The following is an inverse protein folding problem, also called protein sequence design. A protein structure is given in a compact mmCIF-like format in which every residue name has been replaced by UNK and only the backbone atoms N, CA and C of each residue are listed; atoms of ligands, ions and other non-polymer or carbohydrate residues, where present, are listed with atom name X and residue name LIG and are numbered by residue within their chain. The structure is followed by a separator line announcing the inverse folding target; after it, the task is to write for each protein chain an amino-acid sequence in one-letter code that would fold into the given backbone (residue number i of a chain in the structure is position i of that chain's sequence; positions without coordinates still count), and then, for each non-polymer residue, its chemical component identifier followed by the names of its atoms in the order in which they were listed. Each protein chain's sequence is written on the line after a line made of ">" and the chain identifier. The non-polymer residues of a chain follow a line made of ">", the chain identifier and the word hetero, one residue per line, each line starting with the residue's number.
data_IF_527343662858
#
_entry.id   IF_527343662858
#
_cell.length_a   1.000
_cell.length_b   1.000
_cell.length_c   1.000
_cell.angle_alpha   90.00
_cell.angle_beta   90.00
_cell.angle_gamma   90.00
#
_symmetry.space_group_name_H-M   'P 1'
#
loop_
_entity.id
_entity.type
_entity.pdbx_description
1 polymer ?
#
# COMPACT_ATOMS: atom_id res chain seq x y z
N UNK A 1 -8.30 5.69 9.16
CA UNK A 1 -8.42 4.66 9.99
C UNK A 1 -7.64 3.77 10.42
N UNK A 2 -7.18 3.26 11.43
CA UNK A 2 -6.32 2.50 12.18
C UNK A 2 -6.72 1.46 12.62
N UNK A 3 -5.52 0.21 11.74
CA UNK A 3 -6.26 -1.13 11.77
C UNK A 3 -4.90 -1.75 13.21
N UNK A 4 -5.13 -3.29 13.78
CA UNK A 4 -4.28 -3.58 14.18
C UNK A 4 -3.47 -4.19 13.55
N UNK A 5 -1.68 -4.53 13.24
CA UNK A 5 -1.13 -4.68 12.43
C UNK A 5 -1.13 -6.36 12.59
N UNK A 6 -0.98 -7.09 11.55
CA UNK A 6 -0.91 -8.48 11.43
C UNK A 6 0.51 -8.74 11.95
N UNK A 7 0.96 -9.51 12.57
CA UNK A 7 2.17 -10.03 12.55
C UNK A 7 3.23 -8.68 13.23
N UNK A 8 3.99 -8.31 12.36
CA UNK A 8 4.79 -7.13 12.66
C UNK A 8 5.59 -6.32 12.06
N UNK A 9 6.16 -4.92 12.52
CA UNK A 9 6.97 -4.24 11.42
C UNK A 9 7.66 -3.57 12.03
N UNK A 10 9.29 -3.39 11.52
CA UNK A 10 10.13 -2.72 12.37
C UNK A 10 11.40 -1.99 11.49
N UNK A 11 10.89 -0.90 12.18
CA UNK A 11 11.60 0.37 11.41
C UNK A 11 12.44 0.95 12.46
N UNK A 12 13.84 1.55 11.34
CA UNK A 12 15.03 1.51 11.66
C UNK A 12 15.53 2.71 10.95
N UNK A 13 15.73 4.26 11.86
CA UNK A 13 16.03 5.24 10.95
C UNK A 13 17.51 5.82 11.36
N UNK A 14 18.46 6.09 10.60
CA UNK A 14 19.85 5.67 11.11
C UNK A 14 20.01 7.15 10.65
N UNK A 15 21.04 7.85 11.56
CA UNK A 15 21.51 9.10 11.43
C UNK A 15 23.32 8.94 11.23
N UNK A 16 23.76 9.79 10.97
CA UNK A 16 25.43 9.72 10.99
C UNK A 16 25.76 8.99 12.24
N UNK A 17 25.18 10.08 13.49
CA UNK A 17 25.83 9.96 15.15
C UNK A 17 24.52 9.10 15.67
N UNK A 18 23.72 8.79 14.81
CA UNK A 18 22.39 7.64 16.33
C UNK A 18 21.59 7.06 15.39
N UNK A 19 21.28 5.86 15.89
CA UNK A 19 20.17 5.25 14.97
C UNK A 19 18.80 4.92 16.09
N UNK A 20 17.22 5.02 15.45
CA UNK A 20 16.25 4.77 16.33
C UNK A 20 16.15 3.47 15.49
N UNK A 21 15.49 2.77 16.30
CA UNK A 21 14.86 1.58 16.06
C UNK A 21 13.55 1.23 16.89
N UNK A 22 12.64 1.10 16.11
CA UNK A 22 11.04 0.75 16.66
C UNK A 22 10.59 -0.72 16.08
N UNK A 23 10.00 -1.00 17.31
CA UNK A 23 9.66 -2.32 16.50
C UNK A 23 7.88 -2.08 16.82
N UNK A 24 6.89 -2.49 15.84
CA UNK A 24 5.35 -2.63 15.85
C UNK A 24 4.81 -3.94 15.71
N UNK A 25 4.30 -4.44 16.79
CA UNK A 25 3.64 -5.76 17.22
C UNK A 25 2.22 -5.72 17.17
N UNK A 26 1.65 -6.64 17.64
CA UNK A 26 0.31 -7.13 18.04
C UNK A 26 -0.50 -6.03 18.41
N UNK A 27 0.13 -5.38 19.21
CA UNK A 27 -0.45 -3.76 20.04
C UNK A 27 -0.80 -3.11 19.29
N UNK A 28 0.11 -2.53 18.31
CA UNK A 28 0.38 -1.38 17.59
C UNK A 28 -1.42 -1.42 16.16
N UNK A 29 -1.29 -0.60 15.46
CA UNK A 29 -1.87 -0.38 14.56
C UNK A 29 -0.70 0.45 13.89
N UNK A 30 -1.82 0.22 12.50
CA UNK A 30 -1.33 0.88 10.95
C UNK A 30 -2.63 1.92 10.63
N UNK A 31 -2.27 2.45 9.63
CA UNK A 31 -3.13 3.11 8.54
C UNK A 31 -2.30 3.31 6.78
N UNK A 32 -2.86 3.08 5.71
CA UNK A 32 -2.46 3.41 4.61
C UNK A 32 -3.61 3.36 3.74
N UNK A 33 -3.26 4.83 3.16
CA UNK A 33 -4.23 5.02 2.36
C UNK A 33 -3.74 5.87 0.92
N UNK A 34 -4.28 6.23 0.09
CA UNK A 34 -4.03 6.85 -1.05
C UNK A 34 -4.34 8.44 -0.94
N UNK A 35 -3.85 9.21 -1.91
CA UNK A 35 -4.81 10.35 -1.67
C UNK A 35 -3.92 11.24 -2.78
N UNK A 36 -4.57 12.54 -3.13
CA UNK A 36 -3.74 12.86 -4.65
C UNK A 36 -2.45 13.45 -4.77
N UNK A 37 -1.97 12.89 -4.15
CA UNK A 37 0.10 12.89 -4.12
C UNK A 37 0.70 11.68 -3.75
N UNK A 38 0.15 11.13 -3.51
CA UNK A 38 0.50 9.68 -2.90
C UNK A 38 0.15 8.68 -2.20
N UNK A 39 0.84 7.70 -1.20
CA UNK A 39 0.46 6.61 -0.51
C UNK A 39 0.93 7.32 0.57
N UNK A 40 -0.01 7.22 1.93
CA UNK A 40 0.36 7.46 3.28
C UNK A 40 0.55 6.35 3.98
N UNK A 41 1.29 6.11 4.69
CA UNK A 41 1.99 4.77 5.79
C UNK A 41 1.87 5.32 6.82
N UNK A 42 1.46 5.17 7.96
CA UNK A 42 1.37 5.09 9.35
C UNK A 42 1.61 4.04 10.07
N UNK A 43 2.45 3.76 11.19
CA UNK A 43 2.36 2.98 11.96
C UNK A 43 2.48 3.37 13.55
N UNK A 44 1.53 2.98 14.58
CA UNK A 44 1.27 3.69 16.13
C UNK A 44 1.60 2.73 17.17
N UNK A 45 2.14 2.99 18.31
CA UNK A 45 2.18 1.63 19.12
C UNK A 45 2.24 2.78 20.39
N UNK A 46 0.88 2.58 21.11
CA UNK A 46 0.25 3.16 22.38
C UNK A 46 1.01 2.58 23.11
N UNK A 47 1.07 3.34 24.41
CA UNK A 47 1.79 3.29 25.77
C UNK A 47 1.93 4.72 26.41
N UNK A 48 2.67 4.10 28.20
CA UNK A 48 3.03 5.28 28.29
C UNK A 48 3.83 6.55 27.31
N UNK A 49 3.30 7.95 28.30
CA UNK A 49 4.01 9.20 27.14
C UNK A 49 5.31 8.41 26.75
N UNK A 50 6.41 8.20 27.28
CA UNK A 50 7.40 8.27 26.93
C UNK A 50 7.90 7.02 26.17
N UNK A 51 6.63 6.13 25.80
CA UNK A 51 6.21 4.11 25.17
C UNK A 51 5.77 4.85 23.53
N UNK A 52 5.45 5.77 24.25
CA UNK A 52 4.83 5.71 22.45
C UNK A 52 5.53 5.96 21.28
N UNK A 53 5.20 5.79 20.60
CA UNK A 53 5.70 5.77 19.02
C UNK A 53 4.87 6.15 17.57
N UNK A 54 5.17 6.85 17.24
CA UNK A 54 4.37 7.03 15.67
C UNK A 54 5.89 7.22 14.25
N UNK A 55 4.94 6.43 13.46
CA UNK A 55 6.31 6.68 11.89
C UNK A 55 4.97 6.32 10.69
N UNK A 56 5.70 7.71 10.28
CA UNK A 56 4.54 8.39 9.39
C UNK A 56 5.14 8.73 7.96
N UNK A 57 5.08 7.99 7.05
CA UNK A 57 5.91 7.92 5.72
C UNK A 57 4.88 8.40 4.53
N UNK A 58 5.49 9.33 3.72
CA UNK A 58 4.51 9.75 2.56
C UNK A 58 5.44 9.57 0.91
N UNK A 59 4.77 8.29 0.04
CA UNK A 59 5.55 8.31 -1.24
C UNK A 59 5.25 8.95 -2.26
N UNK A 60 5.05 10.08 -3.16
CA UNK A 60 4.59 10.35 -3.88
C UNK A 60 4.46 9.34 -4.99
N UNK A 61 3.53 9.31 -6.03
CA UNK A 61 3.12 8.39 -6.86
C UNK A 61 4.78 7.99 -7.86
N UNK A 62 5.04 8.44 -8.18
CA UNK A 62 6.21 8.06 -8.95
C UNK A 62 7.05 6.80 -8.14
N UNK A 63 7.43 7.49 -6.92
CA UNK A 63 8.77 6.61 -6.36
C UNK A 63 7.65 5.25 -5.49
N UNK A 64 6.24 5.61 -5.25
CA UNK A 64 5.80 4.05 -4.95
C UNK A 64 5.38 3.44 -6.08
N UNK A 65 5.41 3.70 -7.65
CA UNK A 65 5.56 2.56 -8.34
C UNK A 65 6.35 1.99 -9.03
N UNK A 66 7.77 3.07 -8.28
CA UNK A 66 9.43 2.11 -8.41
C UNK A 66 9.16 0.99 -7.64
N UNK A 67 8.85 1.52 -6.63
CA UNK A 67 9.14 0.96 -5.60
C UNK A 67 8.36 -0.88 -5.18
N UNK A 68 7.12 -0.92 -6.17
CA UNK A 68 6.33 -1.68 -6.50
C UNK A 68 7.19 -2.77 -7.88
N UNK A 69 7.84 -1.55 -8.55
CA UNK A 69 8.36 -3.05 -9.31
C UNK A 69 9.34 -3.57 -9.02
N UNK A 70 10.14 -2.94 -8.08
CA UNK A 70 11.07 -3.80 -7.32
C UNK A 70 11.19 -4.94 -6.66
N UNK A 71 9.75 -4.65 -6.30
CA UNK A 71 9.30 -6.03 -5.43
C UNK A 71 8.65 -6.65 -6.20
N UNK A 72 8.14 -6.51 -7.69
CA UNK A 72 7.47 -7.42 -8.47
C UNK A 72 9.08 -8.35 -8.78
N UNK A 73 10.32 -7.95 -8.77
CA UNK A 73 11.46 -8.46 -9.13
C UNK A 73 11.97 -9.16 -7.99
N UNK A 74 11.92 -8.49 -6.91
CA UNK A 74 12.67 -9.56 -5.93
C UNK A 74 11.26 -10.77 -5.72
N UNK A 75 10.07 -10.79 -5.87
CA UNK A 75 9.32 -11.53 -5.67
C UNK A 75 8.99 -12.22 -6.68
N UNK A 76 9.37 -12.22 -7.70
CA UNK A 76 10.07 -13.26 -8.79
C UNK A 76 10.98 -14.10 -8.29
N UNK A 77 12.35 -13.85 -7.44
CA UNK A 77 13.33 -14.62 -7.31
C UNK A 77 13.07 -14.95 -5.67
N UNK A 78 11.98 -15.03 -5.10
CA UNK A 78 11.90 -15.69 -3.52
C UNK A 78 11.30 -16.93 -4.15
N UNK A 79 11.87 -18.02 -3.06
CA UNK A 79 11.87 -19.20 -3.42
C UNK A 79 10.38 -19.77 -3.31
N UNK A 80 9.78 -21.16 -3.98
CA UNK A 80 8.62 -21.53 -3.77
C UNK A 80 8.37 -21.81 -2.13
N UNK A 81 9.29 -22.10 -1.40
CA UNK A 81 9.02 -22.48 -0.28
C UNK A 81 7.87 -21.23 0.51
N UNK A 82 8.18 -20.32 0.13
CA UNK A 82 7.08 -18.71 0.77
C UNK A 82 6.15 -18.52 0.25
N UNK A 83 5.28 -19.84 -0.14
CA UNK A 83 4.24 -20.07 -0.94
C UNK A 83 3.13 -19.52 -0.14
N UNK A 84 3.08 -19.48 1.33
CA UNK A 84 1.82 -19.01 1.98
C UNK A 84 2.01 -17.30 1.90
N UNK A 85 2.77 -16.81 2.26
CA UNK A 85 3.01 -15.48 2.08
C UNK A 85 2.78 -14.64 0.49
N UNK A 86 3.31 -15.83 -0.09
CA UNK A 86 2.76 -15.41 -1.44
C UNK A 86 1.27 -15.57 -1.93
N UNK A 87 0.63 -16.32 -1.49
CA UNK A 87 -0.75 -15.83 -1.86
C UNK A 87 -1.38 -14.74 -1.30
N UNK A 88 -1.24 -14.70 0.06
CA UNK A 88 -1.96 -13.01 0.59
C UNK A 88 -1.43 -12.29 -0.19
N UNK A 89 0.45 -12.08 -0.58
CA UNK A 89 0.37 -10.80 -1.51
C UNK A 89 -0.12 -10.93 -2.75
N UNK A 90 -0.27 -12.02 -3.40
CA UNK A 90 -1.09 -12.16 -4.53
C UNK A 90 -2.64 -11.34 -4.55
N UNK A 91 -2.89 -11.90 -3.21
CA UNK A 91 -4.73 -11.43 -3.34
C UNK A 91 -4.49 -9.91 -3.40
N UNK A 92 -3.64 -9.32 -2.28
CA UNK A 92 -3.46 -8.25 -1.84
C UNK A 92 -3.21 -7.31 -3.20
N UNK A 93 -2.55 -7.61 -3.87
CA UNK A 93 -1.66 -7.11 -5.24
C UNK A 93 -2.71 -7.01 -6.15
N UNK A 94 -3.61 -7.75 -6.08
CA UNK A 94 -4.79 -8.49 -7.24
C UNK A 94 -5.64 -7.27 -6.97
N UNK A 95 -6.01 -7.14 -5.73
CA UNK A 95 -7.31 -6.03 -5.44
C UNK A 95 -7.07 -4.59 -5.65
N UNK A 96 -5.26 -4.19 -5.75
CA UNK A 96 -4.71 -3.32 -5.68
C UNK A 96 -4.95 -2.72 -7.18
N UNK A 97 -4.81 -3.79 -7.74
CA UNK A 97 -4.97 -3.38 -9.16
C UNK A 97 -5.52 -3.41 -9.78
N UNK A 98 -6.92 -4.15 -9.14
CA UNK A 98 -8.22 -3.62 -9.92
C UNK A 98 -8.97 -3.05 -9.22
N UNK A 99 -8.58 -2.12 -8.09
CA UNK A 99 -8.94 -0.97 -7.68
C UNK A 99 -8.36 0.18 -8.52
N UNK A 100 -7.35 0.19 -8.91
CA UNK A 100 -6.55 1.05 -9.76
C UNK A 100 -7.27 0.89 -11.33
N UNK A 101 -7.44 -0.14 -11.70
CA UNK A 101 -8.34 0.13 -13.08
C UNK A 101 -9.58 0.79 -13.07
N UNK A 102 -10.05 0.42 -11.93
CA UNK A 102 -11.70 0.77 -11.82
C UNK A 102 -11.65 2.40 -12.26
N UNK A 103 -12.72 2.49 -13.11
CA UNK A 103 -13.02 3.88 -13.72
C UNK A 103 -13.63 4.37 -12.21
N UNK A 104 -13.50 5.28 -12.03
CA UNK A 104 -14.30 6.59 -11.06
C UNK A 104 -15.85 6.69 -11.13
N UNK A 105 -15.55 6.81 -12.53
CA UNK A 105 -16.73 7.46 -13.18
C UNK A 105 -18.04 6.20 -13.34
N UNK A 106 -17.06 4.78 -13.48
CA UNK A 106 -18.06 4.07 -14.17
C UNK A 106 -18.97 4.02 -12.95
N UNK A 107 -18.09 3.43 -11.46
CA UNK A 107 -18.20 3.10 -10.12
C UNK A 107 -19.47 4.49 -9.69
N UNK A 108 -19.28 5.21 -9.84
CA UNK A 108 -20.34 6.24 -9.87
C UNK A 108 -21.16 6.27 -10.09
N UNK A 109 -21.53 6.12 -11.78
CA UNK A 109 -22.85 5.84 -12.70
C UNK A 109 -22.77 4.77 -13.06
N UNK A 110 -23.41 4.14 -12.23
CA UNK A 110 -23.77 2.78 -12.77
C UNK A 110 -24.85 2.66 -13.48
N UNK A 111 -25.64 3.74 -13.60
CA UNK A 111 -27.09 3.83 -14.10
C UNK A 111 -26.67 3.87 -15.66
N UNK A 112 -25.24 4.95 -15.44
CA UNK A 112 -24.94 5.61 -16.88
C UNK A 112 -24.23 4.68 -17.34
N UNK A 113 -23.70 3.60 -17.22
CA UNK A 113 -22.97 3.09 -17.91
C UNK A 113 -23.25 2.30 -19.46
N UNK A 114 -24.29 2.94 -19.82
CA UNK A 114 -24.46 2.08 -20.88
C UNK A 114 -24.70 3.06 -21.59
N UNK A 115 -24.02 3.72 -21.84
CA UNK A 115 -23.82 4.81 -22.37
C UNK A 115 -22.44 5.02 -22.96
N UNK A 116 -21.32 4.19 -21.72
CA UNK A 116 -20.03 4.50 -21.87
C UNK A 116 -19.55 3.71 -22.86
N UNK A 117 -18.71 4.46 -23.81
CA UNK A 117 -18.29 3.97 -25.07
C UNK A 117 -17.28 3.20 -24.78
N UNK A 118 -16.91 2.12 -25.88
CA UNK A 118 -15.70 1.34 -25.23
C UNK A 118 -14.32 1.73 -25.42
N UNK A 119 -14.34 2.79 -26.60
CA UNK A 119 -13.28 3.97 -26.64
C UNK A 119 -12.86 4.43 -25.45
N UNK A 120 -14.06 5.01 -24.25
CA UNK A 120 -13.71 5.30 -23.59
C UNK A 120 -13.22 4.89 -22.30
N UNK A 121 -13.38 3.29 -22.58
CA UNK A 121 -13.03 2.13 -21.28
C UNK A 121 -11.41 2.30 -21.49
N UNK A 122 -11.27 1.86 -22.97
CA UNK A 122 -9.80 1.73 -23.40
C UNK A 122 -8.90 3.35 -23.01
N UNK A 123 -8.98 3.96 -23.33
CA UNK A 123 -8.21 5.19 -23.03
C UNK A 123 -8.60 5.15 -21.49
N UNK A 124 -9.12 4.98 -20.52
CA UNK A 124 -9.39 4.76 -19.46
C UNK A 124 -8.00 3.79 -18.92
N UNK A 125 -8.29 2.88 -19.18
CA UNK A 125 -7.38 1.60 -19.30
C UNK A 125 -5.93 2.08 -19.17
N UNK A 126 -5.85 2.71 -20.19
CA UNK A 126 -4.34 3.49 -20.29
C UNK A 126 -3.91 4.54 -19.80
N UNK A 127 -4.82 5.13 -19.67
CA UNK A 127 -4.56 6.77 -19.00
C UNK A 127 -4.79 6.23 -17.27
N UNK A 128 -4.87 5.32 -17.01
CA UNK A 128 -4.59 4.95 -15.22
C UNK A 128 -3.27 4.78 -15.56
N UNK A 129 -2.84 4.15 -16.44
CA UNK A 129 -2.10 3.81 -16.28
C UNK A 129 -0.94 4.64 -16.44
#
# INVERSE_FOLDING_TARGET
>A
MTKPIPDKAEVAVEYPDKLYIGTFEQTARFDAHLDEAGISLSLYRNGAADMRKSVHMHFHYALFAEILRDLAKTAAALPPADMTHREALCDAAKALYLALQADPDESQDVDDIAHMTPAEEVLLLHVLE
#
